data_IF_841625397049
#
_entry.id   IF_841625397049
#
_cell.length_a   1.000
_cell.length_b   1.000
_cell.length_c   1.000
_cell.angle_alpha   90.00
_cell.angle_beta   90.00
_cell.angle_gamma   90.00
#
_symmetry.space_group_name_H-M   'P 1'
#
loop_
_entity.id
_entity.type
_entity.pdbx_description
1 polymer ?
#
# COMPACT_ATOMS: atom_id res chain seq x y z
N UNK A 1 -0.55 -11.45 -19.50
CA UNK A 1 -0.54 -12.24 -18.27
C UNK A 1 -1.52 -11.02 -16.77
N UNK A 2 -1.31 -10.21 -17.21
CA UNK A 2 -1.82 -9.03 -16.05
C UNK A 2 -3.38 -9.09 -15.86
N UNK A 3 -4.56 -9.52 -16.81
CA UNK A 3 -5.88 -9.44 -17.45
C UNK A 3 -5.87 -10.86 -16.86
N UNK A 4 -5.62 -11.91 -17.05
CA UNK A 4 -5.94 -13.34 -16.32
C UNK A 4 -6.29 -12.98 -14.38
N UNK A 5 -5.18 -11.94 -13.77
CA UNK A 5 -5.23 -11.83 -12.39
C UNK A 5 -6.49 -11.12 -12.20
N UNK A 6 -6.86 -9.99 -13.09
CA UNK A 6 -8.10 -8.94 -12.55
C UNK A 6 -9.37 -9.87 -13.09
N UNK A 7 -9.57 -10.72 -14.10
CA UNK A 7 -10.70 -11.59 -14.21
C UNK A 7 -10.81 -12.38 -13.13
N UNK A 8 -9.60 -13.14 -12.60
CA UNK A 8 -10.00 -14.07 -11.56
C UNK A 8 -10.31 -13.25 -10.07
N UNK A 9 -9.16 -12.51 -9.86
CA UNK A 9 -9.75 -11.71 -8.51
C UNK A 9 -10.65 -10.86 -8.60
N UNK A 10 -11.39 -10.19 -9.60
CA UNK A 10 -12.84 -9.58 -10.16
C UNK A 10 -13.63 -10.01 -9.94
N UNK A 11 -13.52 -11.58 -10.10
CA UNK A 11 -14.92 -12.71 -10.20
C UNK A 11 -15.14 -13.19 -8.58
N UNK A 12 -13.80 -13.33 -8.08
CA UNK A 12 -14.12 -13.24 -6.59
C UNK A 12 -14.40 -11.97 -5.66
N UNK A 13 -13.68 -10.87 -5.92
CA UNK A 13 -15.10 -9.61 -5.51
C UNK A 13 -15.91 -9.54 -5.70
N UNK A 14 -16.35 -9.68 -6.97
CA UNK A 14 -17.68 -9.52 -7.27
C UNK A 14 -18.82 -10.72 -7.18
N UNK A 15 -18.07 -11.66 -6.43
CA UNK A 15 -19.06 -13.11 -5.79
C UNK A 15 -19.40 -12.87 -4.52
N UNK A 16 -18.09 -12.06 -3.74
CA UNK A 16 -18.09 -12.27 -2.36
C UNK A 16 -18.89 -10.28 -1.98
N UNK A 17 -18.86 -9.54 -3.22
CA UNK A 17 -20.08 -8.34 -2.79
C UNK A 17 -21.70 -8.81 -2.84
N UNK A 18 -21.71 -9.44 -3.63
CA UNK A 18 -22.91 -10.27 -4.00
C UNK A 18 -23.57 -10.91 -3.11
N UNK A 19 -22.93 -11.90 -2.15
CA UNK A 19 -23.11 -12.21 -1.37
C UNK A 19 -23.57 -11.80 -0.14
N UNK A 20 -22.34 -10.74 0.41
CA UNK A 20 -23.12 -9.26 1.16
C UNK A 20 -24.32 -8.96 1.17
N UNK A 21 -24.81 -8.44 -0.08
CA UNK A 21 -26.42 -8.19 -0.50
C UNK A 21 -26.33 -6.87 -0.60
N UNK A 22 -27.40 -6.08 -1.02
CA UNK A 22 -27.56 -4.99 -1.85
C UNK A 22 -28.19 -3.48 -0.49
N UNK A 23 -28.10 -4.28 0.70
CA UNK A 23 -28.31 -3.19 1.67
C UNK A 23 -27.42 -1.91 1.76
N UNK A 24 -27.92 -0.96 2.17
CA UNK A 24 -27.03 0.14 2.66
C UNK A 24 -25.61 0.09 2.99
N UNK A 25 -25.89 -0.80 4.61
CA UNK A 25 -25.04 -0.80 5.28
C UNK A 25 -23.98 -1.93 4.70
N UNK A 26 -24.54 -2.91 3.79
CA UNK A 26 -23.68 -3.69 2.92
C UNK A 26 -22.52 -3.04 2.21
N UNK A 27 -23.43 -2.58 1.41
CA UNK A 27 -22.17 -1.53 -0.02
C UNK A 27 -22.23 -0.42 0.86
N UNK A 28 -21.80 0.06 2.51
CA UNK A 28 -20.93 1.58 2.74
C UNK A 28 -19.40 0.23 3.31
N UNK A 29 -19.73 -0.92 3.90
CA UNK A 29 -18.80 -1.34 4.53
C UNK A 29 -17.68 -1.68 3.69
N UNK A 30 -19.01 -2.45 2.49
CA UNK A 30 -17.98 -3.06 1.27
C UNK A 30 -16.72 -2.02 1.16
N UNK A 31 -17.81 -0.58 0.54
CA UNK A 31 -17.10 0.28 0.04
C UNK A 31 -15.32 0.92 0.94
N UNK A 32 -16.13 1.09 2.41
CA UNK A 32 -15.28 1.73 3.31
C UNK A 32 -13.90 0.93 3.28
N UNK A 33 -14.09 -0.70 3.65
CA UNK A 33 -13.24 -2.16 4.13
C UNK A 33 -12.38 -1.93 2.72
N UNK A 34 -13.16 -2.03 1.31
CA UNK A 34 -11.91 -1.90 0.06
C UNK A 34 -11.21 -0.57 0.08
N UNK A 35 -11.90 0.52 0.09
CA UNK A 35 -11.06 1.87 0.31
C UNK A 35 -9.65 2.16 1.47
N UNK A 36 -10.20 0.93 2.52
CA UNK A 36 -8.98 1.03 3.73
C UNK A 36 -8.09 -0.34 2.91
N UNK A 37 -7.86 -1.35 2.62
CA UNK A 37 -7.55 -2.06 1.97
C UNK A 37 -6.76 -1.96 1.39
N UNK A 38 -7.11 -0.90 0.00
CA UNK A 38 -6.84 -0.20 -1.08
C UNK A 38 -5.58 0.63 -0.66
N UNK A 39 -5.94 1.22 0.56
CA UNK A 39 -4.81 2.67 1.09
C UNK A 39 -3.39 1.68 1.58
N UNK A 40 -3.77 0.02 1.84
CA UNK A 40 -2.68 -0.11 2.74
C UNK A 40 -2.29 -1.06 1.68
N UNK A 41 -2.77 -1.50 0.49
CA UNK A 41 -1.74 -2.07 -0.44
C UNK A 41 -1.05 -1.22 -1.36
N UNK A 42 -1.39 0.11 -1.62
CA UNK A 42 -0.66 1.11 -2.05
C UNK A 42 -0.03 1.31 -1.45
N UNK A 43 0.31 1.99 0.29
CA UNK A 43 1.65 2.05 1.01
C UNK A 43 2.18 0.96 0.94
N UNK A 44 2.18 -0.32 0.88
CA UNK A 44 3.11 -1.35 1.23
C UNK A 44 3.09 -2.41 -0.59
N UNK A 45 2.55 -2.21 -1.53
CA UNK A 45 2.78 -2.40 -2.79
C UNK A 45 3.89 -1.83 -3.71
N UNK A 46 4.20 -0.62 -3.15
CA UNK A 46 5.53 0.32 -3.45
C UNK A 46 6.80 -0.54 -4.26
N UNK A 47 6.92 -1.59 -3.66
CA UNK A 47 8.09 -2.60 -4.20
C UNK A 47 7.29 -3.96 -4.21
N UNK A 48 6.28 -4.56 -4.28
CA UNK A 48 6.28 -5.80 -4.12
C UNK A 48 5.25 -6.07 -5.84
N UNK A 49 5.60 -6.97 -6.60
CA UNK A 49 4.84 -8.16 -7.85
C UNK A 49 3.39 -7.55 -8.11
N UNK A 50 3.54 -7.16 -9.76
CA UNK A 50 2.62 -6.62 -10.78
C UNK A 50 1.15 -7.88 -10.31
N UNK A 51 1.31 -8.64 -10.22
CA UNK A 51 -0.10 -9.50 -9.44
C UNK A 51 -0.64 -9.05 -8.36
N UNK A 52 0.21 -8.55 -7.20
CA UNK A 52 -0.60 -7.91 -6.04
C UNK A 52 -1.41 -6.64 -6.36
N UNK A 53 -0.39 -5.53 -7.35
CA UNK A 53 -0.95 -4.39 -7.57
C UNK A 53 -2.55 -4.56 -8.73
N UNK A 54 -2.21 -5.20 -9.85
CA UNK A 54 -3.12 -5.30 -10.63
C UNK A 54 -4.22 -6.52 -10.29
N UNK A 55 -4.43 -7.37 -9.80
CA UNK A 55 -4.70 -8.65 -9.36
C UNK A 55 -5.86 -8.25 -8.22
N UNK A 56 -5.08 -7.78 -7.26
CA UNK A 56 -5.76 -7.54 -5.80
C UNK A 56 -6.63 -5.88 -5.95
N UNK A 57 -5.57 -5.07 -5.98
CA UNK A 57 -5.76 -3.83 -6.04
C UNK A 57 -6.97 -3.41 -7.01
N UNK A 58 -6.45 -3.53 -8.60
CA UNK A 58 -7.69 -3.23 -9.18
C UNK A 58 -9.10 -4.06 -9.90
N UNK A 59 -8.34 -5.74 -9.55
CA UNK A 59 -9.84 -7.05 -10.18
C UNK A 59 -10.33 -7.16 -8.50
N UNK A 60 -9.65 -7.66 -7.70
CA UNK A 60 -10.53 -7.83 -6.16
C UNK A 60 -11.16 -6.59 -5.85
N UNK A 61 -10.14 -5.53 -5.32
CA UNK A 61 -11.28 -3.85 -4.57
C UNK A 61 -11.88 -3.55 -5.59
N UNK A 62 -11.27 -3.88 -7.20
CA UNK A 62 -12.45 -2.49 -7.87
C UNK A 62 -13.42 -3.24 -8.14
N UNK A 63 -13.67 -4.57 -8.11
CA UNK A 63 -15.00 -5.11 -7.99
C UNK A 63 -15.51 -4.99 -6.74
N UNK A 64 -14.91 -5.26 -5.64
CA UNK A 64 -15.74 -5.46 -4.00
C UNK A 64 -16.25 -3.57 -3.80
N UNK A 65 -15.62 -3.32 -4.00
CA UNK A 65 -16.10 -1.50 -3.98
C UNK A 65 -17.18 -0.78 -5.32
N UNK A 66 -18.12 -0.05 -4.90
CA UNK A 66 -18.90 -0.05 -6.35
C UNK A 66 -19.27 1.68 -5.56
N UNK A 67 -19.19 2.27 -6.55
CA UNK A 67 -19.52 4.02 -6.59
C UNK A 67 -21.17 4.14 -7.07
N UNK A 68 -21.10 3.16 -7.91
CA UNK A 68 -22.75 3.15 -8.45
C UNK A 68 -23.84 2.91 -7.70
N UNK A 69 -23.69 1.68 -7.09
CA UNK A 69 -24.94 1.32 -5.81
C UNK A 69 -24.91 2.39 -4.37
N UNK A 70 -23.74 2.57 -4.25
CA UNK A 70 -23.37 3.74 -3.00
C UNK A 70 -24.39 4.87 -3.79
N UNK A 71 -24.27 5.43 -4.82
CA UNK A 71 -24.79 6.73 -5.26
C UNK A 71 -26.17 6.54 -5.35
N UNK A 72 -26.85 5.19 -5.94
CA UNK A 72 -28.47 4.78 -5.93
C UNK A 72 -29.35 4.90 -4.35
N UNK A 73 -28.28 4.26 -4.02
CA UNK A 73 -28.76 4.13 -2.24
C UNK A 73 -28.60 5.69 -1.75
N UNK A 74 -27.81 5.92 -1.63
CA UNK A 74 -27.49 7.60 -1.08
C UNK A 74 -28.53 8.55 -1.70
N UNK A 75 -29.12 8.41 -3.00
CA UNK A 75 -30.09 9.15 -3.71
C UNK A 75 -31.10 8.45 -3.23
N UNK A 76 -31.91 7.17 -3.49
CA UNK A 76 -33.00 6.72 -2.83
C UNK A 76 -33.24 7.36 -1.11
N UNK A 77 -31.92 7.17 -0.57
CA UNK A 77 -32.15 7.52 1.22
C UNK A 77 -32.73 9.32 1.13
N UNK A 78 -31.99 9.74 0.31
CA UNK A 78 -32.31 11.30 -0.32
C UNK A 78 -33.72 11.38 -0.49
N UNK A 79 -34.06 11.03 -1.34
CA UNK A 79 -35.81 11.34 -1.87
C UNK A 79 -36.59 10.85 -0.33
N UNK A 80 -36.33 9.63 0.03
CA UNK A 80 -37.02 9.28 1.23
C UNK A 80 -36.89 10.26 2.39
N UNK A 81 -36.27 11.16 2.64
CA UNK A 81 -36.31 11.92 3.45
C UNK A 81 -35.93 11.02 4.95
N UNK A 82 -35.18 10.05 4.79
CA UNK A 82 -34.42 9.21 5.91
C UNK A 82 -32.98 9.46 5.65
N UNK A 83 -32.73 10.02 7.51
CA UNK A 83 -31.63 10.29 8.49
C UNK A 83 -30.32 9.40 7.53
N UNK A 84 -30.66 8.07 6.79
CA UNK A 84 -29.60 7.13 6.50
C UNK A 84 -28.67 7.98 5.82
N UNK A 85 -29.22 8.85 5.10
CA UNK A 85 -28.31 9.93 4.32
C UNK A 85 -26.60 10.38 4.76
N UNK A 86 -27.42 10.76 5.73
CA UNK A 86 -26.49 11.36 6.97
C UNK A 86 -25.35 9.98 7.30
N UNK A 87 -26.13 9.00 7.93
CA UNK A 87 -24.93 7.82 7.99
C UNK A 87 -24.21 7.58 6.89
N UNK A 88 -24.53 7.70 5.81
CA UNK A 88 -23.66 6.87 4.51
C UNK A 88 -22.76 8.38 4.31
N UNK A 89 -22.97 9.93 4.40
CA UNK A 89 -22.29 10.69 4.43
C UNK A 89 -20.88 10.46 4.94
N UNK A 90 -21.47 9.87 6.68
CA UNK A 90 -20.26 10.44 7.83
C UNK A 90 -19.71 9.25 7.41
N UNK A 91 -19.63 7.86 7.08
CA UNK A 91 -19.52 6.47 6.78
C UNK A 91 -18.11 6.61 5.63
N UNK A 92 -18.33 7.07 4.93
CA UNK A 92 -17.80 7.95 3.37
C UNK A 92 -16.83 8.73 3.77
N UNK A 93 -17.28 10.24 4.49
CA UNK A 93 -15.96 10.83 5.09
C UNK A 93 -15.05 10.35 5.67
N UNK A 94 -15.36 9.67 6.59
CA UNK A 94 -14.94 8.52 7.95
C UNK A 94 -14.12 7.35 7.41
N UNK A 95 -14.62 6.72 6.51
CA UNK A 95 -13.29 6.01 5.54
C UNK A 95 -12.37 6.77 4.69
N UNK A 96 -12.40 8.16 4.10
CA UNK A 96 -11.25 8.50 3.60
C UNK A 96 -10.30 9.41 5.04
N UNK A 97 -10.72 9.69 5.90
CA UNK A 97 -10.16 9.60 6.89
C UNK A 97 -9.04 8.74 7.74
N UNK A 98 -9.84 7.23 7.75
CA UNK A 98 -9.16 6.00 7.67
C UNK A 98 -8.19 5.72 6.81
N UNK A 99 -8.74 5.53 5.25
CA UNK A 99 -7.60 5.96 4.64
C UNK A 99 -6.13 6.61 4.76
N UNK A 100 -5.99 7.57 4.60
CA UNK A 100 -5.05 8.26 5.39
C UNK A 100 -4.34 8.06 6.63
N UNK A 101 -5.18 7.75 7.40
CA UNK A 101 -4.89 6.91 8.76
C UNK A 101 -3.59 5.82 8.35
N UNK A 102 -4.74 4.74 7.85
CA UNK A 102 -3.72 3.85 7.24
C UNK A 102 -2.52 3.63 6.39
N UNK A 103 -2.30 4.99 5.72
CA UNK A 103 -1.67 5.44 4.75
C UNK A 103 -0.20 5.79 5.82
N UNK A 104 -0.56 6.79 6.73
CA UNK A 104 0.24 6.97 7.64
C UNK A 104 1.29 6.24 8.78
N UNK A 105 0.52 5.21 9.16
CA UNK A 105 0.64 4.65 9.91
C UNK A 105 1.85 3.12 9.01
N UNK A 106 1.47 3.07 7.79
CA UNK A 106 2.07 2.25 6.88
C UNK A 106 3.50 2.64 6.60
N UNK A 107 3.43 4.00 6.88
CA UNK A 107 4.93 4.85 6.56
C UNK A 107 5.88 4.49 7.81
N UNK A 108 5.14 4.60 8.46
CA UNK A 108 5.72 4.94 9.97
C UNK A 108 6.68 3.73 10.04
N UNK A 109 5.65 2.19 10.17
CA UNK A 109 6.28 1.26 10.10
C UNK A 109 7.26 0.86 9.34
N UNK A 110 7.50 1.33 7.91
CA UNK A 110 7.86 1.44 6.74
C UNK A 110 9.32 2.22 7.60
N UNK A 111 9.75 3.35 8.03
CA UNK A 111 10.66 4.13 8.52
C UNK A 111 11.34 3.36 9.56
N UNK A 112 10.70 2.55 10.50
CA UNK A 112 11.23 2.17 11.84
C UNK A 112 11.69 0.75 10.85
N UNK A 113 11.59 0.43 10.21
CA UNK A 113 11.96 -0.92 9.52
C UNK A 113 13.58 0.10 9.13
N UNK A 114 13.19 0.51 8.48
CA UNK A 114 14.90 1.61 7.74
C UNK A 114 16.20 1.56 8.75
N UNK A 115 15.11 2.11 9.97
CA UNK A 115 16.10 2.50 10.70
C UNK A 115 16.86 1.18 11.80
N UNK A 116 16.12 0.20 11.70
CA UNK A 116 16.31 -0.84 12.46
C UNK A 116 17.83 -1.45 11.98
N UNK A 117 17.40 -1.66 10.66
CA UNK A 117 18.81 -2.39 10.03
C UNK A 117 19.94 -1.70 9.59
N UNK A 118 20.04 0.03 9.74
CA UNK A 118 21.00 0.78 9.78
C UNK A 118 22.08 0.26 10.66
N UNK A 119 22.23 -0.30 11.74
CA UNK A 119 23.48 -0.52 12.26
C UNK A 119 24.10 -1.66 12.14
N UNK A 120 23.74 -2.64 11.08
CA UNK A 120 24.26 -4.41 10.53
C UNK A 120 25.46 -3.60 9.73
N UNK A 121 24.96 -2.73 8.84
CA UNK A 121 25.81 -2.67 7.83
C UNK A 121 27.02 -1.37 7.44
N UNK A 122 26.84 -0.86 8.71
CA UNK A 122 27.90 -0.02 8.86
C UNK A 122 29.13 -0.70 10.10
N UNK A 123 28.31 -1.09 10.66
CA UNK A 123 29.49 -2.27 11.45
C UNK A 123 30.50 -3.13 10.64
N UNK A 124 29.42 -3.53 9.38
CA UNK A 124 30.20 -5.14 8.36
C UNK A 124 31.14 -3.84 7.91
N UNK A 125 30.85 -3.04 7.47
CA UNK A 125 31.53 -1.72 7.08
C UNK A 125 33.14 -1.89 7.19
N UNK A 126 32.67 -1.24 8.66
CA UNK A 126 33.49 -0.73 9.11
C UNK A 126 34.58 -1.78 9.72
N UNK A 127 34.37 -3.21 9.92
CA UNK A 127 34.75 -4.05 10.46
C UNK A 127 35.61 -4.64 9.14
N UNK A 128 35.35 -4.31 8.13
CA UNK A 128 36.31 -4.72 6.64
C UNK A 128 37.25 -3.84 6.58
N UNK A 129 36.95 -3.00 6.82
CA UNK A 129 37.95 -1.26 6.55
C UNK A 129 39.17 -1.84 7.56
N UNK A 130 38.84 -2.35 8.32
CA UNK A 130 39.73 -2.58 9.70
C UNK A 130 40.55 -3.64 9.37
N UNK A 131 40.15 -4.82 8.44
CA UNK A 131 40.81 -5.54 7.99
C UNK A 131 41.33 -5.78 6.82
N UNK A 132 41.36 -4.59 6.07
CA UNK A 132 42.94 -3.64 5.21
C UNK A 132 44.02 -4.30 5.82
N UNK A 133 44.87 -4.95 4.90
CA UNK A 133 46.13 -4.83 5.37
C UNK A 133 46.58 -3.66 5.00
N UNK A 134 47.23 -2.88 5.86
CA UNK A 134 47.96 -1.50 5.70
C UNK A 134 49.00 -1.88 4.83
N UNK A 135 48.74 -0.85 3.51
CA UNK A 135 49.67 -0.99 2.12
C UNK A 135 50.88 -0.68 2.46
N UNK A 136 51.81 -1.53 2.17
CA UNK A 136 53.14 -0.71 2.59
C UNK A 136 53.52 0.35 1.63
N UNK A 137 53.54 1.25 2.40
CA UNK A 137 54.10 3.06 2.18
C UNK A 137 55.49 2.62 1.49
N UNK A 138 54.75 2.80 0.15
CA UNK A 138 56.34 2.71 -0.84
C UNK A 138 57.46 3.49 -0.45
N UNK A 139 58.95 3.46 -0.18
CA UNK A 139 59.80 3.68 0.28
C UNK A 139 59.98 5.33 -1.25
N UNK A 140 59.92 6.48 -0.22
CA UNK A 140 60.66 7.75 -1.28
C UNK A 140 62.25 6.78 -1.57
N UNK A 141 62.20 7.04 -2.97
CA UNK A 141 63.76 7.05 -3.64
C UNK A 141 63.53 8.38 -4.43
N UNK A 142 64.42 9.22 -3.64
CA UNK A 142 65.37 10.28 -4.09
C UNK A 142 66.39 9.61 -4.80
N UNK A 143 66.52 9.25 -6.38
CA UNK A 143 67.42 9.66 -7.01
C UNK A 143 67.61 10.29 -7.96
N UNK A 144 68.48 11.19 -8.05
CA UNK A 144 68.92 12.03 -9.19
C UNK A 144 69.75 11.75 -10.64
N UNK A 145 69.45 12.38 -11.40
CA UNK A 145 70.58 12.63 -12.73
C UNK A 145 70.59 11.67 -13.78
N UNK A 146 70.89 12.19 -14.62
CA UNK A 146 71.47 11.72 -16.28
C UNK A 146 70.82 10.63 -17.05
N UNK A 147 70.54 11.20 -18.52
CA UNK A 147 71.15 12.27 -19.59
C UNK A 147 70.41 12.52 -20.69
#
# INVERSE_FOLDING_TARGET
>A
MKILYIMGFGFVGGVLRFSCGDSLTSILILNAAGAIALAMISSFAVHRTVWLETGIGVGFIGSLTTFSSLMFVTVDAYSQHSIEVLASMGITVGSIALCGLAMALTRRTKGRAELNDEPRDNQQNTRNQSRMPAHPSAPMGDDMQRV
#
